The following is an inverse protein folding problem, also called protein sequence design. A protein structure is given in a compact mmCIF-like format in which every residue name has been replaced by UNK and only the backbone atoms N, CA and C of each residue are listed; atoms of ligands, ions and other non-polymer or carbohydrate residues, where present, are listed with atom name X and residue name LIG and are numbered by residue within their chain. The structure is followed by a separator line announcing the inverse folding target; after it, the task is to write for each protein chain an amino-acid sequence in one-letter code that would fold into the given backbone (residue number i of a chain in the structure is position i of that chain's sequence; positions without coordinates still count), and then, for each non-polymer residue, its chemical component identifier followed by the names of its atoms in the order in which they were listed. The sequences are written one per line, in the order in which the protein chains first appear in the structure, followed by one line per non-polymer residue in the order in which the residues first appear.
data_IF_051134570166
#
_entry.id   IF_051134570166
#
_cell.length_a   1.000
_cell.length_b   1.000
_cell.length_c   1.000
_cell.angle_alpha   90.00
_cell.angle_beta   90.00
_cell.angle_gamma   90.00
#
_symmetry.space_group_name_H-M   'P 1'
#
loop_
_entity.id
_entity.type
_entity.pdbx_description
1 polymer ?
#
# COMPACT_ATOMS: atom_id res chain seq x y z
N UNK A 1 12.96 1.93 -0.58
CA UNK A 1 12.17 3.12 -1.35
C UNK A 1 11.10 2.63 -1.57
N UNK A 2 10.25 3.64 -1.94
CA UNK A 2 8.63 3.44 -1.99
C UNK A 2 8.09 3.66 -3.23
N UNK A 3 7.70 3.11 -4.65
CA UNK A 3 6.82 3.49 -5.34
C UNK A 3 5.73 3.69 -5.21
N UNK A 4 5.09 5.17 -5.55
CA UNK A 4 3.99 5.48 -4.90
C UNK A 4 3.04 5.65 -5.83
N UNK A 5 1.22 5.40 -5.88
CA UNK A 5 0.38 5.85 -6.72
C UNK A 5 0.90 5.17 -8.09
N UNK A 6 1.30 3.75 -8.50
CA UNK A 6 1.20 3.30 -9.88
C UNK A 6 -0.32 2.63 -10.12
N UNK A 7 -0.16 2.15 -11.53
CA UNK A 7 -1.25 1.40 -12.19
C UNK A 7 -0.73 0.25 -12.67
N UNK A 8 0.60 -0.33 -12.48
CA UNK A 8 1.25 -1.56 -13.02
C UNK A 8 2.36 -1.82 -12.78
N UNK A 9 2.83 -2.85 -12.55
CA UNK A 9 4.11 -3.75 -12.10
C UNK A 9 5.38 -3.96 -13.20
N UNK A 10 5.40 -3.54 -14.40
CA UNK A 10 6.19 -3.98 -15.66
C UNK A 10 6.78 -2.40 -15.39
N UNK A 11 6.77 -1.45 -15.20
CA UNK A 11 7.13 -0.05 -15.11
C UNK A 11 8.34 -0.05 -13.04
N UNK A 12 7.83 -0.92 -12.26
CA UNK A 12 8.10 -0.94 -11.19
C UNK A 12 9.60 -2.33 -11.13
N UNK A 13 9.20 -3.49 -11.66
CA UNK A 13 10.04 -4.87 -11.55
C UNK A 13 11.66 -4.19 -12.18
N UNK A 14 11.65 -3.72 -13.56
CA UNK A 14 12.76 -3.36 -14.01
C UNK A 14 13.64 -2.36 -12.90
N UNK A 15 13.39 -1.79 -12.24
CA UNK A 15 13.47 -0.56 -11.47
C UNK A 15 14.24 -1.43 -9.86
N UNK A 16 13.28 -2.08 -9.56
CA UNK A 16 13.57 -3.10 -8.25
C UNK A 16 14.61 -4.34 -8.49
N UNK A 17 14.50 -4.52 -9.52
CA UNK A 17 15.56 -5.58 -10.19
C UNK A 17 16.91 -4.90 -10.05
N UNK A 18 17.48 -3.68 -10.49
CA UNK A 18 18.38 -2.94 -10.70
C UNK A 18 18.85 -2.53 -8.96
N UNK A 19 17.96 -2.20 -8.37
CA UNK A 19 18.25 -1.77 -7.30
C UNK A 19 18.50 -2.86 -6.61
N UNK A 20 17.94 -3.75 -6.67
CA UNK A 20 18.74 -5.42 -6.08
C UNK A 20 19.85 -5.58 -5.92
N UNK A 21 20.47 -5.23 -7.29
CA UNK A 21 22.08 -5.51 -7.65
C UNK A 21 22.55 -4.75 -7.30
N UNK A 22 22.44 -3.88 -6.30
CA UNK A 22 23.24 -2.57 -5.55
C UNK A 22 22.98 -2.54 -4.00
N UNK A 23 22.13 -3.23 -3.46
CA UNK A 23 22.07 -3.71 -2.21
C UNK A 23 20.55 -4.16 -1.40
N UNK A 24 20.90 -4.56 -0.32
CA UNK A 24 19.70 -4.97 0.43
C UNK A 24 18.72 -3.76 1.06
N UNK A 25 17.67 -3.17 0.21
CA UNK A 25 16.88 -2.10 0.06
C UNK A 25 15.34 -2.45 0.59
N UNK A 26 14.43 -1.86 1.77
CA UNK A 26 13.77 -2.28 1.58
C UNK A 26 12.54 -1.37 0.23
N UNK A 27 12.03 -2.06 -0.15
CA UNK A 27 11.07 -1.82 -1.83
C UNK A 27 9.58 -2.21 -1.20
N UNK A 28 8.78 -0.64 -1.09
CA UNK A 28 7.71 -0.65 -1.83
C UNK A 28 6.83 -0.29 -3.06
N UNK A 29 5.82 -1.28 -3.43
CA UNK A 29 5.41 -0.82 -4.40
C UNK A 29 3.83 -0.38 -4.29
N UNK A 30 3.24 0.71 -4.12
CA UNK A 30 1.99 1.13 -4.14
C UNK A 30 1.14 1.32 -5.03
N UNK A 31 -0.25 1.19 -5.37
CA UNK A 31 -1.32 1.26 -6.39
C UNK A 31 -2.27 2.01 -5.95
N UNK A 32 -2.59 2.58 -7.19
CA UNK A 32 -4.22 2.83 -7.02
C UNK A 32 -5.18 2.60 -7.46
N UNK A 33 -6.16 2.34 -6.69
CA UNK A 33 -7.43 1.02 -7.53
C UNK A 33 -8.89 1.86 -7.06
N UNK A 34 -9.49 1.60 -8.34
CA UNK A 34 -11.10 1.90 -8.12
C UNK A 34 -11.99 1.33 -7.24
N UNK A 35 -13.09 1.66 -7.10
CA UNK A 35 -13.48 1.51 -5.73
C UNK A 35 -14.24 -0.45 -6.13
N UNK A 36 -14.02 -0.92 -7.15
CA UNK A 36 -14.19 -2.38 -7.71
C UNK A 36 -13.02 -3.37 -7.36
N UNK A 37 -11.74 -2.51 -7.29
CA UNK A 37 -10.07 -2.77 -7.12
C UNK A 37 -9.57 -3.20 -8.22
N UNK A 38 -10.12 -2.35 -9.08
CA UNK A 38 -8.94 -2.67 -10.61
C UNK A 38 -8.39 -1.06 -10.59
N UNK A 39 -6.91 -1.36 -11.16
CA UNK A 39 -5.72 -0.30 -11.16
C UNK A 39 -6.61 0.80 -12.38
N UNK A 40 -6.00 1.45 -13.30
CA UNK A 40 -6.37 2.07 -14.45
C UNK A 40 -5.61 1.64 -15.65
N UNK A 41 -4.95 0.32 -15.41
CA UNK A 41 -4.30 -0.55 -16.43
C UNK A 41 -5.09 -1.68 -16.56
N UNK A 42 -6.08 -1.59 -16.10
CA UNK A 42 -7.17 -2.75 -15.54
C UNK A 42 -6.56 -4.15 -14.64
N UNK A 43 -5.49 -4.11 -13.96
CA UNK A 43 -4.92 -4.95 -12.99
C UNK A 43 -5.81 -5.25 -11.84
N UNK A 44 -6.18 -6.18 -11.22
CA UNK A 44 -7.33 -6.40 -9.94
C UNK A 44 -5.80 -6.21 -8.43
N UNK A 45 -6.31 -5.97 -8.18
CA UNK A 45 -5.72 -6.37 -6.73
C UNK A 45 -5.09 -7.22 -6.21
N UNK A 46 -6.13 -8.37 -6.59
CA UNK A 46 -5.53 -10.00 -6.60
C UNK A 46 -4.10 -10.08 -7.16
N UNK A 47 -4.32 -9.81 -8.42
CA UNK A 47 -3.14 -9.97 -9.24
C UNK A 47 -2.16 -9.18 -9.21
N UNK A 48 -1.91 -7.63 -8.35
CA UNK A 48 -0.99 -6.92 -7.97
C UNK A 48 -0.21 -8.39 -6.57
N UNK A 49 -0.89 -8.00 -6.00
CA UNK A 49 -0.35 -9.25 -4.92
C UNK A 49 0.13 -9.97 -4.77
N UNK A 50 -0.30 -11.19 -5.72
CA UNK A 50 -0.02 -12.60 -6.34
C UNK A 50 1.39 -12.06 -7.08
N UNK A 51 1.51 -10.80 -7.84
CA UNK A 51 2.69 -11.04 -8.71
C UNK A 51 3.67 -10.14 -8.07
N UNK A 52 3.59 -9.20 -6.68
CA UNK A 52 4.79 -8.62 -5.77
C UNK A 52 5.00 -10.02 -5.13
N UNK A 53 4.16 -11.23 -4.46
CA UNK A 53 4.59 -12.01 -4.11
C UNK A 53 5.32 -12.96 -5.00
N UNK A 54 5.45 -13.29 -6.33
CA UNK A 54 5.67 -14.14 -6.75
C UNK A 54 6.83 -13.81 -7.17
N UNK A 55 7.29 -12.50 -7.37
CA UNK A 55 8.19 -11.66 -7.70
C UNK A 55 9.76 -11.48 -6.82
N UNK A 56 9.77 -11.83 -5.63
CA UNK A 56 10.78 -11.87 -4.53
C UNK A 56 11.33 -10.42 -4.84
N UNK A 57 11.56 -9.53 -5.25
CA UNK A 57 11.79 -8.07 -5.50
C UNK A 57 11.31 -6.98 -4.73
N UNK A 58 10.11 -7.28 -4.21
CA UNK A 58 8.96 -6.39 -3.54
C UNK A 58 8.91 -6.43 -2.21
N UNK A 59 9.21 -5.76 -1.07
CA UNK A 59 9.00 -6.81 0.03
C UNK A 59 7.75 -5.72 0.66
N UNK A 60 6.78 -5.18 0.04
CA UNK A 60 5.60 -4.85 0.46
C UNK A 60 4.90 -4.06 -0.34
N UNK A 61 3.43 -4.56 -0.24
CA UNK A 61 2.44 -3.53 -1.14
C UNK A 61 1.57 -3.09 -0.40
N UNK A 62 1.43 -1.83 -1.39
CA UNK A 62 0.28 -0.31 -0.83
C UNK A 62 -0.74 -0.02 -1.83
N UNK A 63 -1.67 0.33 -0.67
CA UNK A 63 -2.99 1.14 -1.45
C UNK A 63 -3.13 2.18 -1.39
N UNK A 64 -3.01 3.01 -2.49
CA UNK A 64 -2.95 4.48 -2.18
C UNK A 64 -3.94 4.86 -3.33
N UNK A 65 -4.57 6.19 -2.43
CA UNK A 65 -5.68 7.20 -3.40
C UNK A 65 -6.77 6.20 -4.32
N UNK A 66 -7.21 6.52 -5.19
CA UNK A 66 -8.25 5.96 -6.22
C UNK A 66 -9.94 5.59 -5.36
N UNK A 67 -9.69 5.76 -4.07
CA UNK A 67 -10.94 4.94 -3.45
C UNK A 67 -10.74 5.18 -1.71
N UNK A 68 -11.96 5.81 -1.43
CA UNK A 68 -12.51 6.29 -0.15
C UNK A 68 -11.74 4.71 0.76
N UNK A 69 -11.28 5.19 2.19
CA UNK A 69 -11.28 4.08 3.24
C UNK A 69 -12.26 3.07 3.59
N UNK A 70 -13.84 3.23 3.62
CA UNK A 70 -14.39 1.77 3.83
C UNK A 70 -14.72 1.02 2.51
N UNK A 71 -14.62 1.71 1.09
CA UNK A 71 -13.84 0.90 0.17
C UNK A 71 -12.96 0.04 0.19
N UNK A 72 -11.67 0.53 0.26
CA UNK A 72 -10.35 0.28 0.63
C UNK A 72 -10.78 -1.32 1.58
N UNK A 73 -11.18 -0.78 2.82
CA UNK A 73 -11.38 -1.48 3.85
C UNK A 73 -12.21 -3.27 3.10
N UNK A 74 -13.27 -3.04 2.40
CA UNK A 74 -13.94 -3.86 2.07
C UNK A 74 -13.25 -4.80 0.57
N UNK A 75 -12.56 -3.98 -0.05
CA UNK A 75 -11.56 -4.72 -0.78
C UNK A 75 -10.35 -5.64 -0.66
N UNK A 76 -9.78 -4.84 0.46
CA UNK A 76 -8.60 -6.02 1.62
C UNK A 76 -9.24 -6.87 2.04
N UNK A 77 -10.26 -6.99 3.02
CA UNK A 77 -11.13 -8.10 3.23
C UNK A 77 -11.08 -9.40 2.75
N UNK A 78 -11.36 -9.00 1.31
CA UNK A 78 -11.15 -9.99 0.52
C UNK A 78 -9.97 -10.59 -0.19
N UNK A 79 -8.87 -9.91 0.54
CA UNK A 79 -7.83 -10.60 -0.38
C UNK A 79 -6.96 -11.55 0.80
N UNK A 80 -6.00 -12.41 -0.06
CA UNK A 80 -4.95 -12.94 0.96
C UNK A 80 -3.68 -12.32 1.29
N UNK A 81 -3.55 -11.32 2.22
CA UNK A 81 -2.30 -10.45 2.19
C UNK A 81 -1.27 -11.80 2.85
N UNK A 82 -1.40 -12.65 3.04
CA UNK A 82 -0.35 -13.21 3.85
C UNK A 82 1.10 -12.85 4.08
N UNK A 83 1.52 -13.21 4.57
CA UNK A 83 3.64 -12.14 5.16
C UNK A 83 3.70 -11.19 4.37
N UNK A 84 3.23 -10.66 3.20
CA UNK A 84 3.57 -9.27 3.02
C UNK A 84 3.27 -7.83 4.23
N UNK A 85 4.35 -7.17 4.07
CA UNK A 85 3.90 -5.53 4.57
C UNK A 85 2.70 -4.66 3.70
N UNK A 86 1.90 -4.61 4.40
CA UNK A 86 0.76 -3.63 3.59
C UNK A 86 0.71 -2.33 4.18
N UNK A 87 0.39 -1.60 3.15
CA UNK A 87 0.02 -0.13 3.27
C UNK A 87 -1.55 0.16 2.61
N UNK A 88 -1.88 0.61 3.49
CA UNK A 88 -3.49 1.54 2.97
C UNK A 88 -3.45 3.07 2.98
N UNK A 89 -3.21 4.02 2.26
CA UNK A 89 -3.70 5.33 2.38
C UNK A 89 -4.67 5.72 1.46
N UNK A 90 -6.11 5.73 1.73
CA UNK A 90 -6.82 6.07 0.81
C UNK A 90 -6.79 7.44 0.88
N UNK A 91 -7.88 7.97 0.43
CA UNK A 91 -8.55 9.24 0.17
C UNK A 91 -9.57 9.85 1.54
N UNK A 92 -9.37 10.99 1.54
CA UNK A 92 -10.32 11.20 2.64
C UNK A 92 -11.68 11.18 2.90
N UNK A 93 -12.40 10.56 1.55
CA UNK A 93 -13.77 10.70 0.88
C UNK A 93 -13.69 10.92 -0.35
N UNK A 94 -14.78 10.78 -1.24
CA UNK A 94 -15.04 11.16 -2.59
C UNK A 94 -15.22 12.90 -2.71
N UNK A 95 -13.87 13.29 -3.63
CA UNK A 95 -13.98 14.40 -3.77
C UNK A 95 -15.40 14.94 -4.41
N UNK A 96 -15.92 16.25 -4.27
CA UNK A 96 -17.15 17.11 -4.70
C UNK A 96 -16.48 18.24 -5.64
N UNK A 97 -16.92 18.28 -6.85
CA UNK A 97 -16.71 19.28 -7.75
C UNK A 97 -17.59 20.49 -7.89
N UNK A 98 -16.98 21.77 -7.25
CA UNK A 98 -18.05 23.08 -7.10
C UNK A 98 -17.29 23.72 -8.04
N UNK A 99 -17.29 24.11 -8.92
CA UNK A 99 -17.10 25.13 -10.47
C UNK A 99 -15.98 24.53 -10.69
N UNK A 100 -14.96 24.94 -10.94
CA UNK A 100 -13.36 24.45 -11.12
C UNK A 100 -12.71 23.98 -10.40
N UNK A 101 -13.10 23.28 -8.66
CA UNK A 101 -12.64 23.33 -7.88
C UNK A 101 -12.95 21.51 -7.11
N UNK A 102 -11.98 21.10 -6.65
CA UNK A 102 -12.23 19.94 -6.33
C UNK A 102 -12.21 20.22 -4.66
N UNK A 103 -12.84 19.82 -3.60
CA UNK A 103 -13.59 20.09 -2.93
C UNK A 103 -13.38 18.41 -1.92
N UNK A 104 -13.02 18.39 -1.09
CA UNK A 104 -13.76 17.05 0.43
C UNK A 104 -13.59 17.35 1.65
N UNK A 105 -15.09 16.97 1.72
CA UNK A 105 -15.94 17.22 3.00
C UNK A 105 -15.12 16.73 4.13
N UNK A 106 -15.09 17.61 5.23
CA UNK A 106 -14.21 16.57 6.47
C UNK A 106 -14.93 16.14 7.03
N UNK A 107 -14.88 14.51 7.36
CA UNK A 107 -15.28 13.37 8.13
C UNK A 107 -14.18 12.58 8.62
N UNK A 108 -13.01 13.49 9.56
CA UNK A 108 -12.16 12.70 9.91
C UNK A 108 -12.39 11.66 10.69
N UNK A 109 -13.34 11.62 11.87
CA UNK A 109 -14.45 10.83 12.57
C UNK A 109 -14.32 9.46 11.58
N UNK A 110 -14.84 9.51 10.54
CA UNK A 110 -15.62 8.34 9.64
C UNK A 110 -14.00 7.67 9.41
N UNK A 111 -13.24 8.34 8.69
CA UNK A 111 -11.67 8.31 8.15
C UNK A 111 -11.09 7.57 8.87
N UNK A 112 -11.12 7.73 10.11
CA UNK A 112 -10.45 7.09 11.25
C UNK A 112 -10.95 5.44 11.97
N UNK A 113 -12.36 5.56 11.94
CA UNK A 113 -13.16 4.54 11.76
C UNK A 113 -12.88 3.40 11.27
N UNK A 114 -12.55 3.64 9.73
CA UNK A 114 -12.92 2.59 8.50
C UNK A 114 -11.49 2.65 8.50
N UNK A 115 -10.01 3.54 8.80
CA UNK A 115 -8.48 3.05 9.18
C UNK A 115 -8.57 2.11 10.20
N UNK A 116 -9.38 2.17 11.35
CA UNK A 116 -8.93 1.46 12.16
C UNK A 116 -9.57 -0.27 11.66
N UNK A 117 -10.52 -0.12 11.07
CA UNK A 117 -10.97 -1.65 10.38
C UNK A 117 -9.55 -2.11 9.14
N UNK A 118 -9.58 -1.08 8.55
CA UNK A 118 -7.96 -1.67 7.60
C UNK A 118 -6.91 -1.81 8.49
N UNK A 119 -6.62 -1.65 9.97
CA UNK A 119 -5.71 -1.84 10.62
C UNK A 119 -5.91 -3.32 11.20
N UNK A 120 -7.40 -3.76 11.71
CA UNK A 120 -7.69 -4.54 12.22
C UNK A 120 -7.41 -6.15 10.87
N UNK A 121 -7.23 -5.63 9.71
CA UNK A 121 -7.26 -6.40 8.62
C UNK A 121 -5.99 -7.26 8.65
N UNK A 122 -4.82 -6.44 9.65
CA UNK A 122 -3.62 -6.97 9.69
C UNK A 122 -2.45 -5.75 8.50
N UNK A 123 -2.72 -4.90 7.86
CA UNK A 123 -2.24 -3.64 7.29
C UNK A 123 -1.42 -2.87 8.20
N UNK A 124 -0.16 -3.15 8.27
CA UNK A 124 0.50 -2.71 8.85
C UNK A 124 1.23 -0.95 8.80
N UNK A 125 1.02 -0.72 7.71
CA UNK A 125 1.08 0.91 8.00
C UNK A 125 0.05 1.61 7.01
N UNK A 126 -0.01 2.45 8.05
CA UNK A 126 -1.97 2.72 7.91
C UNK A 126 -1.40 4.78 7.40
N UNK A 127 -2.32 5.41 6.58
CA UNK A 127 -2.05 6.88 6.13
C UNK A 127 -3.39 7.63 5.87
N UNK A 128 -3.01 8.21 4.85
CA UNK A 128 -3.87 9.25 4.27
C UNK A 128 -3.53 9.84 3.00
N UNK A 129 -3.85 9.79 1.45
CA UNK A 129 -4.02 10.49 0.35
C UNK A 129 -4.68 11.79 0.44
N UNK A 130 -5.22 12.01 -0.64
CA UNK A 130 -6.11 13.04 -1.42
C UNK A 130 -7.30 13.64 -0.10
N UNK A 131 -7.45 14.90 -0.06
CA UNK A 131 -8.14 15.39 1.03
C UNK A 131 -8.08 14.96 2.74
N UNK A 132 -6.91 13.85 2.93
CA UNK A 132 -6.15 14.26 4.00
C UNK A 132 -5.51 15.21 4.71
N UNK A 133 -5.37 15.94 5.41
CA UNK A 133 -4.46 17.10 6.31
C UNK A 133 -4.08 16.60 7.74
N UNK A 134 -3.02 17.31 8.68
CA UNK A 134 -2.53 16.97 9.47
C UNK A 134 -3.43 16.85 10.90
N UNK A 135 -4.36 16.96 10.67
CA UNK A 135 -5.82 16.94 11.79
C UNK A 135 -5.96 15.41 11.48
N UNK A 136 -6.16 14.89 10.22
CA UNK A 136 -6.25 13.41 9.84
C UNK A 136 -5.93 12.59 10.77
N UNK A 137 -4.36 12.60 10.45
CA UNK A 137 -3.34 12.08 10.71
C UNK A 137 -2.94 12.10 12.47
N UNK A 138 -3.22 13.25 12.56
CA UNK A 138 -3.34 13.17 14.18
C UNK A 138 -4.61 12.47 14.92
N UNK A 139 -5.51 12.65 14.59
CA UNK A 139 -6.58 11.52 14.93
C UNK A 139 -6.16 10.24 14.40
N UNK A 140 -6.13 9.75 13.95
CA UNK A 140 -5.62 8.22 13.15
C UNK A 140 -4.68 7.57 14.25
N UNK A 141 -3.51 8.41 14.62
CA UNK A 141 -2.20 7.85 15.34
C UNK A 141 -3.21 7.66 16.87
N UNK A 142 -4.58 8.89 17.32
CA UNK A 142 -4.45 8.10 18.32
C UNK A 142 -6.21 7.40 18.47
N UNK A 143 -6.38 7.11 17.30
CA UNK A 143 -7.65 5.78 17.23
C UNK A 143 -6.93 4.20 16.87
N UNK A 144 -5.79 4.27 15.80
CA UNK A 144 -4.85 3.37 15.46
C UNK A 144 -4.00 2.73 16.95
N UNK A 145 -3.52 3.57 17.50
CA UNK A 145 -2.59 3.40 18.72
C UNK A 145 -2.26 1.85 19.43
N UNK A 146 -3.28 1.13 18.80
CA UNK A 146 -2.58 -0.75 19.34
C UNK A 146 -2.57 -1.65 17.97
N UNK A 147 -2.41 -1.03 17.04
CA UNK A 147 -2.61 -2.31 16.01
C UNK A 147 -1.25 -3.73 16.29
N UNK A 148 -1.41 -5.01 16.25
CA UNK A 148 -0.43 -5.89 16.40
C UNK A 148 0.48 -5.66 15.82
N UNK A 149 1.38 -5.84 16.69
CA UNK A 149 3.37 -5.54 16.40
C UNK A 149 3.57 -7.15 15.35
N UNK A 150 3.90 -6.25 13.96
CA UNK A 150 4.27 -6.99 12.80
C UNK A 150 5.30 -7.73 13.52
N UNK A 151 5.47 -9.01 12.95
CA UNK A 151 6.79 -10.04 12.71
C UNK A 151 7.48 -8.91 12.19
N UNK A 152 8.97 -8.85 13.04
CA UNK A 152 9.79 -8.10 12.09
C UNK A 152 10.39 -9.20 10.64
N UNK A 153 10.62 -8.00 10.14
CA UNK A 153 11.48 -8.42 8.91
C UNK A 153 12.41 -9.54 8.90
N UNK A 154 13.46 -9.39 10.53
CA UNK A 154 14.57 -10.20 10.79
C UNK A 154 14.77 -12.03 10.53
N UNK A 155 13.17 -12.42 10.11
CA UNK A 155 13.28 -13.92 9.75
C UNK A 155 13.23 -14.09 8.11
N UNK A 156 14.08 -13.06 7.64
CA UNK A 156 14.24 -13.83 6.50
C UNK A 156 15.28 -14.77 6.20
N UNK A 157 15.10 -15.98 5.34
CA UNK A 157 15.93 -17.37 5.61
C UNK A 157 17.06 -16.66 4.58
N UNK A 158 18.05 -16.75 5.00
CA UNK A 158 19.57 -16.66 4.30
C UNK A 158 20.08 -17.30 2.60
N UNK A 159 19.29 -17.17 2.45
CA UNK A 159 18.77 -17.59 0.97
C UNK A 159 19.24 -16.63 -0.12
N UNK A 160 20.34 -15.56 -0.21
CA UNK A 160 20.88 -15.03 -0.98
C UNK A 160 22.58 -14.76 -0.70
N UNK A 161 23.29 -15.56 0.17
CA UNK A 161 24.53 -15.70 -0.16
C UNK A 161 25.30 -16.86 -1.50
N UNK A 162 25.76 -16.53 -2.38
CA UNK A 162 26.18 -17.29 -3.36
C UNK A 162 25.66 -17.05 -4.97
N UNK A 163 25.47 -16.13 -5.68
CA UNK A 163 25.71 -15.80 -7.27
C UNK A 163 27.47 -15.28 -6.76
N UNK A 164 28.67 -15.78 -6.95
CA UNK A 164 29.80 -15.46 -7.83
C UNK A 164 30.11 -15.12 -9.11
N UNK A 165 29.55 -13.38 -9.20
CA UNK A 165 29.87 -13.22 -10.86
C UNK A 165 30.74 -13.48 -11.01
N UNK A 166 31.78 -14.70 -11.99
CA UNK A 166 32.90 -14.44 -12.28
C UNK A 166 33.06 -13.83 -13.70
N UNK A 167 33.90 -12.83 -13.55
CA UNK A 167 33.62 -12.19 -15.02
C UNK A 167 35.09 -12.79 -15.23
N UNK A 168 35.19 -13.51 -16.37
CA UNK A 168 36.32 -13.61 -17.24
C UNK A 168 36.88 -12.57 -18.37
#
# INVERSE_FOLDING_TARGET
IWFETFSDLGRILPVAEWIRSMGDVFIMASFSVNVFGYTKTGLSMSELIRTVKGSGLIDGIGFNCGTGPSHLARLLRRQDLGDLIVSAAPNAGYAEQIGNRMFYRDNSGYFCESMREIAELGVNIIGGCCGTNPAYIKMLTQTAGKAPAVKRLTDRPEQRAESEIRYD
#
